data_IF_247478287341
#
_entry.id   IF_247478287341
#
_cell.length_a   1.000
_cell.length_b   1.000
_cell.length_c   1.000
_cell.angle_alpha   90.00
_cell.angle_beta   90.00
_cell.angle_gamma   90.00
#
_symmetry.space_group_name_H-M   'P 1'
#
loop_
_entity.id
_entity.type
_entity.pdbx_description
1 polymer ?
#
# COMPACT_ATOMS: atom_id res chain seq x y z
N UNK A 1 -78.35 -34.92 17.03
CA UNK A 1 -78.09 -35.11 15.60
C UNK A 1 -77.09 -34.85 15.06
N UNK A 2 -76.65 -35.29 14.05
CA UNK A 2 -75.48 -34.84 13.55
C UNK A 2 -73.70 -35.16 13.92
N UNK A 3 -73.40 -36.11 13.00
CA UNK A 3 -72.15 -36.80 13.76
C UNK A 3 -71.00 -35.97 12.99
N UNK A 4 -69.92 -35.99 13.90
CA UNK A 4 -68.85 -34.76 13.63
C UNK A 4 -68.04 -36.39 13.07
N UNK A 5 -67.80 -36.48 11.86
CA UNK A 5 -66.09 -37.10 11.33
C UNK A 5 -65.07 -36.49 11.54
N UNK A 6 -64.32 -37.51 12.31
CA UNK A 6 -62.90 -37.06 12.52
C UNK A 6 -62.27 -37.42 11.55
N UNK A 7 -61.15 -36.69 10.26
CA UNK A 7 -60.55 -36.42 9.55
C UNK A 7 -58.71 -36.48 10.13
N UNK A 8 -58.00 -37.79 10.45
CA UNK A 8 -56.89 -37.99 10.60
C UNK A 8 -56.06 -37.99 9.42
N UNK A 9 -55.63 -36.51 9.13
CA UNK A 9 -54.42 -36.64 8.11
C UNK A 9 -53.30 -36.56 9.01
N UNK A 10 -52.33 -37.89 8.47
CA UNK A 10 -51.39 -38.57 8.88
C UNK A 10 -49.95 -37.05 7.72
N UNK A 11 -49.95 -36.15 8.81
CA UNK A 11 -48.22 -35.26 7.88
C UNK A 11 -47.41 -36.17 8.27
N UNK A 12 -46.74 -37.03 6.62
CA UNK A 12 -45.64 -37.76 6.87
C UNK A 12 -44.39 -36.71 7.21
N UNK A 13 -43.69 -36.39 7.75
CA UNK A 13 -42.60 -35.79 7.91
C UNK A 13 -41.37 -36.39 6.97
N UNK A 14 -41.64 -35.57 5.69
CA UNK A 14 -40.27 -35.79 5.05
C UNK A 14 -39.12 -34.75 5.53
N UNK A 15 -38.24 -35.34 6.28
CA UNK A 15 -37.13 -34.73 6.36
C UNK A 15 -36.13 -34.79 5.10
N UNK A 16 -36.12 -33.87 4.52
CA UNK A 16 -34.84 -33.69 3.54
C UNK A 16 -33.69 -33.06 4.29
N UNK A 17 -33.05 -34.06 4.70
CA UNK A 17 -31.38 -33.86 4.77
C UNK A 17 -30.77 -32.69 4.06
N UNK A 18 -31.12 -31.65 4.15
CA UNK A 18 -30.43 -30.30 3.36
C UNK A 18 -28.61 -30.18 3.07
N UNK A 19 -28.26 -31.09 2.77
CA UNK A 19 -26.80 -30.77 2.89
C UNK A 19 -26.34 -29.99 2.40
N UNK A 20 -26.68 -28.43 3.40
CA UNK A 20 -25.66 -27.53 2.38
C UNK A 20 -24.22 -28.00 2.28
N UNK A 21 -23.89 -27.89 1.32
CA UNK A 21 -22.52 -27.81 1.28
C UNK A 21 -22.26 -26.58 1.61
N UNK A 22 -21.05 -26.59 2.44
CA UNK A 22 -20.10 -25.41 2.92
C UNK A 22 -19.31 -25.27 1.89
N UNK A 23 -19.88 -24.27 0.74
CA UNK A 23 -19.32 -23.56 0.20
C UNK A 23 -17.83 -23.08 0.61
N UNK A 24 -16.52 -23.49 0.94
CA UNK A 24 -15.61 -22.69 1.84
C UNK A 24 -15.46 -21.50 1.79
N UNK A 25 -15.66 -21.08 2.73
CA UNK A 25 -15.21 -19.45 2.95
C UNK A 25 -13.40 -19.48 2.69
N UNK A 26 -12.98 -20.31 2.76
CA UNK A 26 -10.99 -20.49 2.62
C UNK A 26 -11.09 -19.55 1.01
N UNK A 27 -12.13 -19.96 0.07
CA UNK A 27 -11.33 -19.51 -1.70
C UNK A 27 -11.92 -17.63 -1.75
N UNK A 28 -13.08 -17.76 -1.02
CA UNK A 28 -13.27 -16.13 -1.26
C UNK A 28 -12.52 -15.33 -0.19
N UNK A 29 -11.76 -15.65 1.13
CA UNK A 29 -10.88 -14.92 1.81
C UNK A 29 -9.53 -14.71 1.40
N UNK A 30 -9.62 -15.68 0.44
CA UNK A 30 -8.29 -15.67 -0.35
C UNK A 30 -8.22 -14.81 -1.69
N UNK A 31 -9.20 -15.34 -2.36
CA UNK A 31 -9.44 -13.83 -3.25
C UNK A 31 -9.20 -12.42 -2.83
N UNK A 32 -10.28 -12.02 -1.39
CA UNK A 32 -10.25 -11.17 -0.70
C UNK A 32 -8.72 -10.41 -0.09
N UNK A 33 -8.37 -11.18 0.15
CA UNK A 33 -6.57 -11.11 0.63
C UNK A 33 -5.89 -10.71 -0.58
N UNK A 34 -5.91 -11.37 -2.24
CA UNK A 34 -5.13 -11.06 -3.06
C UNK A 34 -5.34 -9.51 -3.20
N UNK A 35 -6.54 -9.38 -3.57
CA UNK A 35 -7.31 -8.20 -3.85
C UNK A 35 -6.84 -7.09 -3.21
N UNK A 36 -6.68 -7.07 -1.94
CA UNK A 36 -6.69 -5.87 -0.97
C UNK A 36 -4.95 -5.70 -1.07
N UNK A 37 -4.45 -6.69 -1.35
CA UNK A 37 -2.56 -6.75 -1.32
C UNK A 37 -1.99 -5.99 -2.64
N UNK A 38 -2.89 -6.34 -3.48
CA UNK A 38 -2.93 -5.40 -4.76
C UNK A 38 -2.68 -4.29 -4.86
N UNK A 39 -4.03 -3.75 -3.92
CA UNK A 39 -4.98 -2.29 -3.95
C UNK A 39 -3.05 -1.58 -2.81
N UNK A 40 -2.90 -2.43 -2.14
CA UNK A 40 -1.92 -1.60 -1.45
C UNK A 40 -0.58 -1.82 -1.91
N UNK A 41 0.20 -2.80 -3.08
CA UNK A 41 1.13 -2.57 -3.98
C UNK A 41 0.86 -1.23 -4.88
N UNK A 42 -0.19 -1.13 -5.25
CA UNK A 42 -0.71 -0.05 -6.64
C UNK A 42 -0.10 0.98 -5.56
N UNK A 43 -1.33 1.62 -4.24
CA UNK A 43 -0.78 3.01 -3.73
C UNK A 43 0.41 3.37 -3.39
N UNK A 44 0.94 2.18 -2.75
CA UNK A 44 2.34 2.29 -2.66
C UNK A 44 3.40 2.48 -3.50
N UNK A 45 3.25 1.71 -5.07
CA UNK A 45 4.13 2.53 -6.02
C UNK A 45 3.85 4.18 -6.57
N UNK A 46 2.35 4.17 -6.67
CA UNK A 46 2.11 5.54 -6.84
C UNK A 46 2.30 6.30 -6.19
N UNK A 47 3.03 6.34 -4.82
CA UNK A 47 3.10 7.36 -3.47
C UNK A 47 4.74 7.55 -4.13
N UNK A 48 5.41 6.07 -3.93
CA UNK A 48 7.09 6.02 -4.29
C UNK A 48 7.29 6.61 -5.75
N UNK A 49 6.46 6.94 -6.65
CA UNK A 49 6.55 7.35 -8.11
C UNK A 49 6.73 8.97 -7.85
N UNK A 50 5.53 9.86 -6.95
CA UNK A 50 5.53 10.62 -6.63
C UNK A 50 6.23 11.08 -5.90
N UNK A 51 6.54 11.16 -4.68
CA UNK A 51 8.01 10.94 -4.23
C UNK A 51 9.57 11.08 -5.26
N UNK A 52 9.65 9.80 -5.83
CA UNK A 52 10.71 10.17 -7.40
C UNK A 52 10.57 11.40 -7.81
N UNK A 53 9.69 11.69 -8.23
CA UNK A 53 9.82 13.32 -9.44
C UNK A 53 9.89 14.40 -8.21
N UNK A 54 9.38 14.12 -7.00
CA UNK A 54 9.89 15.60 -6.27
C UNK A 54 11.11 15.34 -5.66
N UNK A 55 11.45 14.43 -5.25
CA UNK A 55 13.44 14.62 -5.31
C UNK A 55 14.20 14.59 -6.42
N UNK A 56 13.75 14.49 -7.69
CA UNK A 56 14.52 14.47 -8.85
C UNK A 56 14.45 16.06 -8.93
N UNK A 57 13.36 16.75 -8.66
CA UNK A 57 13.32 18.33 -8.85
C UNK A 57 14.27 18.99 -7.80
N UNK A 58 14.09 18.67 -6.74
CA UNK A 58 15.34 19.26 -5.82
C UNK A 58 16.61 19.10 -5.81
N UNK A 59 17.13 17.87 -6.36
CA UNK A 59 18.24 17.53 -6.95
C UNK A 59 18.67 18.73 -8.17
N UNK A 60 17.80 18.90 -9.31
CA UNK A 60 17.99 19.20 -10.48
C UNK A 60 18.34 21.04 -10.01
N UNK A 61 17.38 21.15 -8.75
CA UNK A 61 17.72 22.54 -7.91
C UNK A 61 19.14 22.96 -7.50
N UNK A 62 18.94 21.92 -6.69
CA UNK A 62 20.79 22.02 -5.86
C UNK A 62 21.80 21.80 -6.87
N UNK A 63 21.53 21.39 -7.65
CA UNK A 63 22.91 20.89 -8.59
C UNK A 63 23.43 22.22 -9.52
N UNK A 64 22.22 23.41 -9.83
CA UNK A 64 22.03 24.20 -10.50
C UNK A 64 23.13 25.46 -9.70
N UNK A 65 22.52 25.38 -7.97
CA UNK A 65 22.81 26.87 -7.29
C UNK A 65 24.16 26.25 -6.82
N UNK A 66 24.84 25.41 -7.17
CA UNK A 66 25.95 24.92 -6.73
C UNK A 66 25.91 25.23 -5.48
N UNK A 67 25.14 25.11 -4.37
CA UNK A 67 24.79 25.45 -3.13
C UNK A 67 25.44 24.43 -2.40
N UNK A 68 26.87 24.68 -1.19
CA UNK A 68 26.90 23.76 -0.33
C UNK A 68 26.22 23.33 0.98
N UNK A 69 25.64 24.59 1.09
CA UNK A 69 24.20 24.21 2.46
C UNK A 69 23.60 23.36 1.52
N UNK A 70 22.87 22.86 0.74
CA UNK A 70 22.00 21.95 -0.27
C UNK A 70 22.92 20.67 -0.15
N UNK A 71 23.97 20.37 0.08
CA UNK A 71 24.51 19.33 -0.36
C UNK A 71 24.56 18.16 0.16
N UNK A 72 23.89 18.14 1.03
CA UNK A 72 23.02 17.19 2.18
C UNK A 72 21.80 16.68 1.47
N UNK A 73 20.88 17.43 1.68
CA UNK A 73 19.46 17.60 0.90
C UNK A 73 19.71 16.90 -0.66
N UNK A 74 20.73 17.44 -1.49
CA UNK A 74 21.04 16.59 -2.47
C UNK A 74 21.28 15.31 -2.73
N UNK A 75 22.43 14.62 -1.71
CA UNK A 75 23.02 13.42 -1.43
C UNK A 75 21.28 12.75 -0.94
N UNK A 76 20.90 13.36 -0.33
CA UNK A 76 19.51 12.58 0.78
C UNK A 76 18.54 12.40 -0.50
N UNK A 77 18.21 13.49 -1.79
CA UNK A 77 17.17 13.05 -2.63
C UNK A 77 17.30 11.90 -3.20
N UNK A 78 18.85 11.84 -3.84
CA UNK A 78 19.84 10.80 -4.60
C UNK A 78 19.36 9.47 -3.87
N UNK A 79 19.23 9.06 -2.39
CA UNK A 79 19.53 8.00 -1.88
C UNK A 79 18.18 7.83 -1.40
N UNK A 80 16.62 8.26 -1.70
CA UNK A 80 15.82 8.37 -1.85
C UNK A 80 15.29 7.72 -2.55
N UNK A 81 15.42 8.33 -3.97
CA UNK A 81 15.39 7.89 -4.92
C UNK A 81 15.74 6.60 -5.65
N UNK A 82 16.78 5.76 -5.13
CA UNK A 82 17.09 4.41 -5.22
C UNK A 82 16.04 3.66 -4.60
N UNK A 83 16.33 4.43 -2.92
CA UNK A 83 15.51 3.53 -2.37
C UNK A 83 13.82 3.33 -2.77
N UNK A 84 13.34 4.47 -3.73
CA UNK A 84 11.68 3.94 -3.62
C UNK A 84 11.93 3.70 -5.35
N UNK A 85 12.64 3.65 -5.91
CA UNK A 85 12.94 2.53 -7.56
C UNK A 85 13.13 1.34 -6.90
N UNK A 86 14.23 0.63 -6.06
CA UNK A 86 14.18 -0.59 -5.34
C UNK A 86 12.94 -1.24 -4.96
N UNK A 87 11.85 -0.18 -4.18
CA UNK A 87 10.88 -0.27 -3.32
C UNK A 87 9.28 -0.99 -4.49
N UNK A 88 9.48 -0.15 -5.47
CA UNK A 88 8.96 0.00 -7.15
C UNK A 88 8.89 -1.38 -7.86
N UNK A 89 10.11 -1.66 -8.15
CA UNK A 89 10.65 -3.02 -8.72
C UNK A 89 10.65 -4.08 -7.98
N UNK A 90 10.63 -3.93 -6.63
CA UNK A 90 10.14 -4.92 -6.13
C UNK A 90 9.10 -5.75 -5.80
N UNK A 91 7.84 -4.57 -5.67
CA UNK A 91 7.11 -4.98 -5.48
C UNK A 91 6.13 -5.07 -6.86
N UNK A 92 6.57 -4.90 -8.18
CA UNK A 92 6.52 -5.41 -9.44
C UNK A 92 6.71 -6.62 -9.95
N UNK A 93 7.46 -7.10 -9.10
CA UNK A 93 8.12 -8.31 -9.45
C UNK A 93 7.81 -9.32 -8.34
N UNK A 94 6.68 -8.99 -7.44
CA UNK A 94 5.97 -9.51 -6.19
C UNK A 94 7.61 -10.41 -5.74
N UNK A 95 8.50 -10.00 -5.39
CA UNK A 95 9.70 -10.26 -5.11
C UNK A 95 9.44 -11.30 -3.24
N UNK A 96 10.37 -11.82 -3.09
CA UNK A 96 10.26 -11.68 -1.27
C UNK A 96 10.45 -11.16 -0.72
N UNK A 97 11.60 -10.30 -1.16
CA UNK A 97 12.20 -8.91 -0.50
C UNK A 97 11.10 -7.99 -0.19
N UNK A 98 10.35 -7.68 -0.89
CA UNK A 98 9.54 -6.13 -0.85
C UNK A 98 9.35 -5.83 0.27
N UNK A 99 9.15 -6.44 1.25
CA UNK A 99 8.64 -5.86 2.49
C UNK A 99 9.47 -4.86 3.26
N UNK A 100 11.03 -5.81 2.88
CA UNK A 100 12.22 -5.75 3.56
C UNK A 100 12.35 -4.02 2.59
N UNK A 101 12.20 -3.65 1.27
CA UNK A 101 12.64 -2.76 0.02
C UNK A 101 11.31 -1.90 0.91
N UNK A 102 10.41 -1.89 1.00
CA UNK A 102 9.39 -1.15 1.33
C UNK A 102 9.80 0.29 2.55
N UNK A 103 10.13 -1.43 3.37
CA UNK A 103 10.91 -0.61 5.16
C UNK A 103 12.28 -0.12 4.73
N UNK A 104 13.01 0.22 3.92
CA UNK A 104 14.50 0.76 3.75
C UNK A 104 14.30 2.23 2.53
N UNK A 105 13.26 1.93 1.81
CA UNK A 105 12.09 2.83 1.42
C UNK A 105 11.54 4.04 2.39
N UNK A 106 11.23 3.59 3.19
CA UNK A 106 10.35 4.11 4.47
C UNK A 106 11.20 5.18 5.29
N UNK A 107 12.65 4.75 5.89
CA UNK A 107 13.43 4.95 6.22
C UNK A 107 14.39 6.46 5.33
N UNK A 108 14.87 6.02 4.22
CA UNK A 108 15.38 6.64 3.58
C UNK A 108 13.96 7.95 2.91
N UNK A 109 12.78 7.95 2.88
CA UNK A 109 11.77 9.08 3.08
C UNK A 109 11.96 10.02 3.77
N UNK A 110 12.22 9.08 5.26
CA UNK A 110 11.85 10.29 6.46
C UNK A 110 13.11 10.87 6.43
N UNK A 111 14.48 10.56 6.15
CA UNK A 111 15.55 11.03 6.41
C UNK A 111 15.79 12.13 5.16
N UNK A 112 15.19 12.05 3.79
CA UNK A 112 14.88 13.14 2.72
C UNK A 112 14.36 14.34 3.02
N UNK A 113 12.81 13.84 3.97
CA UNK A 113 11.71 15.04 4.30
C UNK A 113 12.40 15.61 5.01
N UNK A 114 13.23 15.04 6.57
CA UNK A 114 14.00 15.78 7.47
C UNK A 114 14.60 17.10 7.26
N UNK A 115 15.63 16.72 5.69
CA UNK A 115 16.48 17.25 5.37
C UNK A 115 15.67 18.62 4.21
N UNK A 116 14.55 18.13 3.88
CA UNK A 116 14.60 19.09 3.03
C UNK A 116 13.20 20.07 3.65
N UNK A 117 13.24 19.46 4.74
CA UNK A 117 12.14 20.97 5.63
C UNK A 117 13.17 21.93 6.40
N UNK A 118 14.58 21.84 6.38
CA UNK A 118 15.60 22.80 6.78
C UNK A 118 15.37 23.93 5.64
N UNK A 119 14.54 23.96 4.25
CA UNK A 119 14.75 25.11 3.63
C UNK A 119 13.22 25.34 3.54
N UNK A 120 12.88 26.50 3.68
CA UNK A 120 11.99 27.65 3.05
C UNK A 120 11.67 27.66 1.75
N UNK A 121 11.59 26.68 0.91
CA UNK A 121 11.62 26.49 -0.87
C UNK A 121 10.39 25.56 -1.01
N UNK A 122 9.24 25.93 -1.84
CA UNK A 122 8.35 25.57 -2.55
C UNK A 122 8.28 24.26 -2.69
N UNK A 123 9.92 23.56 -3.26
CA UNK A 123 9.79 22.21 -3.86
C UNK A 123 10.55 21.82 -2.86
N UNK A 124 11.77 21.93 -1.82
CA UNK A 124 11.95 21.80 -0.98
C UNK A 124 10.40 20.89 0.08
N UNK A 125 9.42 22.02 0.89
CA UNK A 125 8.44 21.46 1.31
C UNK A 125 7.12 20.47 0.63
N UNK A 126 6.90 20.64 -0.69
CA UNK A 126 6.65 19.73 -1.31
C UNK A 126 7.81 18.61 -1.51
N UNK A 127 8.87 18.50 -1.77
CA UNK A 127 9.78 17.07 -1.64
C UNK A 127 8.87 16.16 -0.35
N UNK A 128 9.12 17.29 0.70
CA UNK A 128 9.28 16.68 1.93
C UNK A 128 7.43 15.75 2.77
N UNK A 129 7.09 16.48 2.27
CA UNK A 129 5.31 16.10 2.01
C UNK A 129 5.30 14.94 1.09
N UNK A 130 5.70 14.84 -0.10
CA UNK A 130 5.47 13.01 -0.69
C UNK A 130 6.31 12.03 -0.37
N UNK A 131 7.96 12.59 -0.01
CA UNK A 131 8.22 11.80 1.22
C UNK A 131 7.60 11.13 1.69
N UNK A 132 6.87 11.93 3.34
CA UNK A 132 6.43 11.33 4.44
C UNK A 132 5.23 10.36 3.59
N UNK A 133 4.43 10.91 2.67
CA UNK A 133 3.56 10.21 2.41
C UNK A 133 4.03 8.77 1.67
N UNK A 134 4.78 9.23 1.17
CA UNK A 134 5.80 7.86 0.77
C UNK A 134 5.98 6.55 1.71
N UNK A 135 7.01 7.36 2.61
CA UNK A 135 6.97 6.52 3.86
C UNK A 135 5.76 5.79 4.40
N UNK A 136 4.74 6.23 4.15
CA UNK A 136 3.48 6.20 5.31
C UNK A 136 3.22 4.89 4.75
N UNK A 137 2.84 4.80 3.36
CA UNK A 137 2.60 3.81 2.31
C UNK A 137 3.06 2.24 2.73
N UNK A 138 5.04 3.02 2.30
CA UNK A 138 5.87 1.92 2.48
C UNK A 138 5.62 0.81 3.66
N UNK A 139 5.67 1.82 4.91
CA UNK A 139 5.25 0.94 6.34
C UNK A 139 4.33 -0.01 6.38
N UNK A 140 3.10 0.32 5.63
CA UNK A 140 1.63 -0.38 5.58
C UNK A 140 1.71 -1.72 4.93
N UNK A 141 3.53 -1.83 4.08
CA UNK A 141 3.72 -3.29 3.82
C UNK A 141 4.15 -4.13 4.82
#
# INVERSE_FOLDING_TARGET
>A
MKKLALFLVAIGFITTAATTKLFSNEKVTKIEKTALTSEKHKACMDACNVCIASCKKVEAMCSKEKNTKMAECEKLCKECVAACTDAVNAMKAESKDCKTKCLECAKACEKCATECDKFDMPDCKKCATDCRNAAKHCNEM
#
